data_IF_103391357507
#
_entry.id   IF_103391357507
#
_cell.length_a   1.000
_cell.length_b   1.000
_cell.length_c   1.000
_cell.angle_alpha   90.00
_cell.angle_beta   90.00
_cell.angle_gamma   90.00
#
_symmetry.space_group_name_H-M   'P 1'
#
loop_
_entity.id
_entity.type
_entity.pdbx_description
1 polymer ?
#
# COMPACT_ATOMS: atom_id res chain seq x y z
N UNK A 1 6.64 -2.64 21.10
CA UNK A 1 7.02 -2.12 20.57
C UNK A 1 8.41 -2.13 20.49
N UNK A 2 8.98 -1.51 19.25
CA UNK A 2 10.61 -1.06 18.79
C UNK A 2 10.48 0.70 19.19
N UNK A 3 12.01 1.14 18.95
CA UNK A 3 11.72 2.80 19.20
C UNK A 3 11.30 3.13 18.00
N UNK A 4 11.61 2.70 16.75
CA UNK A 4 10.92 3.23 15.52
C UNK A 4 9.61 2.97 15.66
N UNK A 5 8.75 2.11 15.87
CA UNK A 5 7.49 2.29 16.42
C UNK A 5 6.64 3.09 17.38
N UNK A 6 7.21 3.36 18.04
CA UNK A 6 7.31 4.63 19.04
C UNK A 6 7.52 6.17 18.40
N UNK A 7 8.30 6.56 17.86
CA UNK A 7 8.33 7.35 16.76
C UNK A 7 7.03 7.41 15.89
N UNK A 8 7.30 6.19 15.30
CA UNK A 8 5.69 6.53 14.44
C UNK A 8 4.45 6.52 15.36
N UNK A 9 4.27 5.83 16.30
CA UNK A 9 3.06 6.49 17.17
C UNK A 9 3.14 7.69 17.37
N UNK A 10 4.15 8.77 17.71
CA UNK A 10 4.14 10.39 18.66
C UNK A 10 3.78 10.60 17.17
N UNK A 11 4.55 10.57 15.77
CA UNK A 11 4.26 11.02 14.64
C UNK A 11 2.68 11.17 14.48
N UNK A 12 2.06 9.80 14.43
CA UNK A 12 0.63 9.37 13.84
C UNK A 12 0.13 10.55 14.64
N UNK A 13 -0.03 10.79 16.05
CA UNK A 13 -0.41 11.49 17.53
C UNK A 13 -0.60 12.87 17.06
N UNK A 14 0.98 13.28 16.35
CA UNK A 14 1.09 14.65 16.90
C UNK A 14 0.31 15.32 14.96
N UNK A 15 0.34 14.47 14.17
CA UNK A 15 -1.47 14.62 13.03
C UNK A 15 -2.16 14.66 13.15
N UNK A 16 -2.93 13.45 13.88
CA UNK A 16 -4.39 13.55 14.72
C UNK A 16 -4.82 14.93 15.54
N UNK A 17 -3.49 15.28 16.53
CA UNK A 17 -4.01 16.64 17.31
C UNK A 17 -3.53 17.57 16.78
N UNK A 18 -3.46 17.29 15.49
CA UNK A 18 -3.19 19.01 14.52
C UNK A 18 -1.78 19.98 15.28
N UNK A 19 -0.94 19.24 15.85
CA UNK A 19 0.49 19.75 16.70
C UNK A 19 1.11 19.94 15.38
N UNK A 20 1.36 20.82 14.58
CA UNK A 20 1.91 20.49 13.11
C UNK A 20 3.55 21.34 13.88
N UNK A 21 3.61 22.03 14.56
CA UNK A 21 4.71 22.80 14.49
C UNK A 21 6.00 22.15 15.60
N UNK A 22 4.92 20.94 16.37
CA UNK A 22 5.74 19.70 17.13
C UNK A 22 6.29 18.56 16.18
N UNK A 23 5.97 18.67 14.63
CA UNK A 23 6.49 17.38 13.88
C UNK A 23 7.76 17.17 13.80
N UNK A 24 8.33 18.29 13.96
CA UNK A 24 9.62 18.47 13.78
C UNK A 24 10.55 17.79 14.41
N UNK A 25 9.88 17.10 15.98
CA UNK A 25 10.51 16.59 16.61
C UNK A 25 10.38 15.10 16.57
N UNK A 26 9.54 14.44 15.68
CA UNK A 26 9.29 13.28 15.29
C UNK A 26 9.76 12.91 13.45
N UNK A 27 9.48 14.39 12.75
CA UNK A 27 10.31 14.14 11.31
C UNK A 27 11.37 14.93 11.01
N UNK A 28 12.59 14.93 10.34
CA UNK A 28 12.93 15.36 8.94
C UNK A 28 12.62 16.48 8.65
N UNK A 29 12.93 17.42 8.37
CA UNK A 29 12.66 18.18 7.46
C UNK A 29 14.08 18.56 6.74
N UNK A 30 14.36 18.58 5.12
CA UNK A 30 13.03 18.00 4.34
C UNK A 30 12.51 16.92 4.39
N UNK A 31 11.59 16.68 3.80
CA UNK A 31 11.26 15.66 4.44
C UNK A 31 10.42 14.74 3.12
N UNK A 32 11.23 13.79 3.14
CA UNK A 32 10.71 12.90 1.42
C UNK A 32 9.17 12.50 1.81
N UNK A 33 8.31 12.73 1.02
CA UNK A 33 7.20 12.54 0.89
C UNK A 33 6.31 12.14 -0.54
N UNK A 34 6.16 11.00 -0.68
CA UNK A 34 5.22 10.29 -2.32
C UNK A 34 6.68 10.64 -3.00
N UNK A 35 7.87 11.11 -2.75
CA UNK A 35 9.15 11.46 -3.97
C UNK A 35 8.93 13.30 -3.82
N UNK A 36 7.83 13.91 -3.07
CA UNK A 36 8.28 14.85 -3.19
C UNK A 36 8.80 16.17 -1.49
N UNK A 37 9.42 16.22 -1.97
CA UNK A 37 11.11 17.15 -0.84
C UNK A 37 9.63 17.91 -0.37
N UNK A 38 9.31 17.87 1.09
CA UNK A 38 8.55 18.88 1.67
C UNK A 38 9.95 19.43 2.80
N UNK A 39 10.02 20.77 2.81
CA UNK A 39 10.59 21.81 3.28
C UNK A 39 10.68 21.81 4.65
N UNK A 40 9.25 21.87 5.00
CA UNK A 40 9.11 22.45 6.30
C UNK A 40 7.94 22.17 6.83
N UNK A 41 8.06 21.83 8.19
CA UNK A 41 6.60 20.84 9.17
C UNK A 41 5.34 22.29 8.64
N UNK A 42 5.42 23.24 8.55
CA UNK A 42 4.11 23.73 7.40
C UNK A 42 3.82 23.92 6.34
N UNK A 43 4.52 23.43 5.69
CA UNK A 43 4.29 23.16 4.65
C UNK A 43 3.71 21.66 4.65
N UNK A 44 4.64 20.78 5.13
CA UNK A 44 3.34 19.39 5.40
C UNK A 44 1.97 19.83 5.93
N UNK A 45 1.81 20.41 6.51
CA UNK A 45 0.46 21.51 7.41
C UNK A 45 -0.04 21.62 6.44
N UNK A 46 -0.52 22.70 5.16
CA UNK A 46 -0.75 23.31 4.46
C UNK A 46 -1.43 21.59 3.66
N UNK A 47 -0.59 21.03 3.35
CA UNK A 47 -0.30 19.87 2.21
C UNK A 47 -1.16 19.21 3.02
N UNK A 48 -1.49 18.52 3.94
CA UNK A 48 -2.65 17.95 4.78
C UNK A 48 -3.60 18.52 4.83
N UNK A 49 -3.74 19.78 5.16
CA UNK A 49 -4.89 20.70 5.68
C UNK A 49 -5.79 20.98 4.12
N UNK A 50 -5.12 20.64 2.68
CA UNK A 50 -5.48 20.93 1.50
C UNK A 50 -6.87 19.90 1.29
N UNK A 51 -6.47 18.43 2.07
CA UNK A 51 -7.69 17.49 1.76
C UNK A 51 -8.45 17.25 2.66
N UNK A 52 -8.55 18.12 3.68
CA UNK A 52 -9.67 18.19 4.76
C UNK A 52 -9.34 17.71 6.29
N UNK A 53 -10.15 17.20 7.13
CA UNK A 53 -9.65 17.15 8.33
C UNK A 53 -9.18 15.54 8.68
N UNK A 54 -7.90 15.26 8.60
CA UNK A 54 -7.53 13.98 8.46
C UNK A 54 -7.56 12.95 9.91
N UNK A 55 -8.39 12.07 10.33
CA UNK A 55 -7.76 11.20 11.15
C UNK A 55 -7.12 9.82 10.98
N UNK A 56 -6.34 9.34 11.48
CA UNK A 56 -5.53 8.34 11.35
C UNK A 56 -5.31 7.37 12.39
N UNK A 57 -5.70 6.20 11.84
CA UNK A 57 -5.97 4.91 13.18
C UNK A 57 -4.79 3.78 12.32
N UNK A 58 -4.34 3.16 13.87
CA UNK A 58 -3.34 2.24 13.31
C UNK A 58 -4.07 0.92 12.80
N UNK A 59 -3.88 0.11 11.86
CA UNK A 59 -4.38 -1.30 12.19
C UNK A 59 -3.55 -2.01 12.25
N UNK A 60 -2.27 -2.01 11.42
CA UNK A 60 -0.87 -3.03 11.69
C UNK A 60 0.39 -2.16 11.00
N UNK A 61 1.24 -2.82 11.68
CA UNK A 61 2.54 -2.60 11.53
C UNK A 61 3.42 -3.82 11.37
N UNK A 62 3.82 -3.43 10.21
CA UNK A 62 4.91 -4.73 10.34
C UNK A 62 6.78 -4.24 10.12
N UNK A 63 7.58 -4.20 10.85
CA UNK A 63 8.44 -3.77 11.22
C UNK A 63 10.08 -4.64 11.11
N UNK A 64 10.53 -3.49 10.63
CA UNK A 64 12.37 -3.98 10.21
C UNK A 64 12.81 -3.13 10.97
N UNK A 65 13.22 -3.46 12.15
CA UNK A 65 14.13 -3.09 13.02
C UNK A 65 15.41 -3.11 12.77
N UNK A 66 16.38 -3.82 11.76
CA UNK A 66 17.31 -3.69 10.89
C UNK A 66 17.83 -2.29 10.64
N UNK A 67 16.46 -2.52 8.57
CA UNK A 67 16.51 -1.36 8.05
C UNK A 67 16.12 -0.25 8.73
N UNK A 68 15.60 0.08 9.55
CA UNK A 68 14.81 1.18 10.51
C UNK A 68 13.61 1.20 9.43
N UNK A 69 12.92 0.71 9.02
CA UNK A 69 11.89 0.65 7.91
C UNK A 69 10.35 -0.18 8.46
N UNK A 70 9.36 0.22 8.58
CA UNK A 70 8.12 0.24 8.49
C UNK A 70 6.96 0.12 7.37
N UNK A 71 6.39 -0.99 7.24
CA UNK A 71 5.59 -1.20 6.30
C UNK A 71 4.25 -1.16 7.41
N UNK A 72 3.16 0.35 7.34
CA UNK A 72 1.93 0.33 7.82
C UNK A 72 0.48 0.08 7.17
N UNK A 73 -0.63 -0.56 7.84
CA UNK A 73 -1.61 -0.45 6.85
C UNK A 73 -2.63 0.71 8.58
N UNK A 74 -3.48 1.64 7.52
CA UNK A 74 -3.89 2.53 8.35
C UNK A 74 -5.14 2.56 8.03
N UNK A 75 -6.13 3.13 8.90
CA UNK A 75 -7.45 3.27 8.57
C UNK A 75 -7.70 4.79 8.53
N UNK A 76 -8.27 5.82 7.38
CA UNK A 76 -8.51 7.33 7.29
C UNK A 76 -9.93 7.44 7.38
N UNK A 77 -9.90 8.67 8.46
CA UNK A 77 -10.99 9.14 8.09
C UNK A 77 -11.01 10.39 7.86
N UNK A 78 -11.57 11.14 6.55
CA UNK A 78 -11.45 11.79 6.01
C UNK A 78 -12.89 13.08 6.54
N UNK A 79 -12.59 14.22 6.91
CA UNK A 79 -13.42 15.25 6.91
C UNK A 79 -13.26 16.58 6.09
N UNK A 80 -13.68 16.23 4.40
CA UNK A 80 -13.92 17.38 3.71
C UNK A 80 -14.91 18.48 3.37
N UNK A 81 -14.59 19.52 3.48
CA UNK A 81 -15.76 20.28 2.73
C UNK A 81 -15.96 20.60 1.18
N UNK A 82 -17.25 19.78 0.79
CA UNK A 82 -17.63 19.78 -0.24
C UNK A 82 -17.32 21.00 -1.24
N UNK A 83 -16.95 20.87 -2.01
CA UNK A 83 -16.65 22.51 -2.95
C UNK A 83 -18.42 22.84 -3.54
N UNK A 84 -19.05 21.77 -3.51
CA UNK A 84 -20.59 22.67 -4.43
C UNK A 84 -21.23 22.77 -3.43
N UNK A 85 -21.58 22.49 -2.47
CA UNK A 85 -22.55 22.41 -1.22
C UNK A 85 -22.52 22.57 0.00
N UNK A 86 -21.21 23.46 0.87
CA UNK A 86 -21.38 23.83 1.97
C UNK A 86 -21.73 22.42 3.01
N UNK A 87 -21.88 21.37 2.83
CA UNK A 87 -21.98 19.79 3.22
C UNK A 87 -20.67 19.23 3.66
N UNK A 88 -20.62 19.03 4.74
CA UNK A 88 -19.45 18.58 5.59
C UNK A 88 -19.67 16.99 4.48
N UNK A 89 -18.73 16.52 3.98
CA UNK A 89 -18.38 15.33 3.75
C UNK A 89 -17.46 14.02 4.60
N UNK A 90 -18.21 13.31 4.98
CA UNK A 90 -17.12 12.13 6.15
C UNK A 90 -16.47 10.63 4.84
N UNK A 91 -15.63 10.29 4.63
CA UNK A 91 -15.29 9.09 4.06
C UNK A 91 -14.20 8.47 4.86
N UNK A 92 -13.71 6.83 4.69
CA UNK A 92 -13.04 5.95 5.91
C UNK A 92 -12.43 5.52 4.44
N UNK A 93 -11.41 5.80 4.28
CA UNK A 93 -10.45 4.95 3.41
C UNK A 93 -9.51 4.06 4.31
N UNK A 94 -8.92 2.46 3.57
CA UNK A 94 -7.64 2.00 3.87
C UNK A 94 -6.81 2.96 3.15
N UNK A 95 -5.23 2.75 3.66
CA UNK A 95 -4.12 3.42 3.19
C UNK A 95 -3.26 2.20 4.05
N UNK A 96 -1.81 2.48 3.05
CA UNK A 96 -1.10 1.39 3.24
C UNK A 96 0.46 2.06 2.83
N UNK A 97 1.26 2.06 4.18
CA UNK A 97 2.58 3.28 4.33
C UNK A 97 4.08 3.15 3.72
N UNK A 98 5.01 3.51 3.79
CA UNK A 98 6.39 2.87 3.88
C UNK A 98 6.95 3.71 4.69
N UNK A 99 7.78 3.87 5.57
CA UNK A 99 8.38 4.81 6.47
C UNK A 99 9.81 4.29 6.63
N UNK A 100 10.12 5.35 6.35
CA UNK A 100 11.92 5.71 6.81
C UNK A 100 12.22 6.03 7.89
N UNK A 101 12.81 5.58 9.01
CA UNK A 101 13.41 6.55 9.92
C UNK A 101 15.08 6.56 9.87
N UNK A 102 15.65 7.67 10.27
CA UNK A 102 16.98 8.11 9.77
C UNK A 102 17.28 9.10 11.28
N UNK A 103 18.73 8.56 12.17
CA UNK A 103 19.05 9.51 13.03
C UNK A 103 17.86 9.59 13.67
N UNK A 104 16.79 8.47 14.42
CA UNK A 104 15.64 9.00 15.32
C UNK A 104 14.35 9.75 14.63
N UNK A 105 14.24 10.37 13.21
CA UNK A 105 13.21 10.70 13.08
C UNK A 105 13.03 10.27 12.03
N UNK A 106 11.63 10.03 11.17
CA UNK A 106 11.05 9.99 10.18
C UNK A 106 11.63 10.79 8.66
N UNK A 107 12.37 10.53 7.62
CA UNK A 107 12.72 10.99 6.72
C UNK A 107 12.14 10.46 5.61
N UNK A 108 11.37 9.55 5.51
CA UNK A 108 10.66 9.73 4.30
C UNK A 108 9.17 8.83 4.64
N UNK A 109 8.57 9.10 3.89
CA UNK A 109 6.80 8.42 3.36
C UNK A 109 6.78 8.28 2.46
N UNK A 110 6.19 7.48 2.07
CA UNK A 110 5.48 6.78 0.60
C UNK A 110 4.36 6.32 1.14
N UNK A 111 2.98 6.81 0.95
CA UNK A 111 1.71 6.16 1.32
C UNK A 111 0.40 6.52 0.19
N UNK A 112 -0.10 5.46 0.16
CA UNK A 112 -1.16 5.28 -0.82
C UNK A 112 -2.85 5.43 -0.35
N UNK A 113 -3.71 5.95 -0.44
CA UNK A 113 -5.05 5.93 -0.25
C UNK A 113 -5.58 4.63 -0.92
N UNK A 114 -6.36 4.31 -0.95
CA UNK A 114 -7.28 3.65 -1.55
C UNK A 114 -8.43 4.31 -2.19
N UNK A 115 -8.58 5.62 -3.12
CA UNK A 115 -9.13 6.18 -3.76
C UNK A 115 -10.23 5.67 -4.72
N UNK A 116 -10.09 4.65 -5.18
CA UNK A 116 -11.67 4.11 -5.46
C UNK A 116 -12.58 3.69 -4.68
N UNK A 117 -11.89 2.97 -3.50
CA UNK A 117 -13.23 2.86 -2.90
C UNK A 117 -13.46 3.87 -1.80
N UNK A 118 -12.64 5.34 -1.46
CA UNK A 118 -13.37 6.85 -1.41
C UNK A 118 -14.58 7.27 -2.72
N UNK A 119 -14.24 6.90 -3.78
CA UNK A 119 -14.58 7.87 -5.00
C UNK A 119 -15.71 7.06 -4.82
N UNK A 120 -16.13 5.71 -4.59
CA UNK A 120 -17.37 5.14 -4.91
C UNK A 120 -18.41 5.00 -3.63
N UNK A 121 -17.63 5.67 -2.57
CA UNK A 121 -18.39 5.60 -1.19
C UNK A 121 -19.08 7.14 -1.46
N UNK A 122 -18.11 8.20 -2.31
CA UNK A 122 -18.92 9.69 -2.46
C UNK A 122 -19.90 9.32 -3.65
N UNK A 123 -19.50 8.65 -4.71
CA UNK A 123 -20.55 8.56 -5.74
C UNK A 123 -21.88 7.67 -5.93
N UNK A 124 -21.99 6.37 -5.26
CA UNK A 124 -22.85 5.40 -5.30
C UNK A 124 -23.29 5.71 -3.82
N UNK A 125 -24.98 6.14 -3.89
CA UNK A 125 -25.87 5.86 -2.86
C UNK A 125 -25.98 4.65 -2.12
N UNK A 126 -25.72 4.25 -0.70
CA UNK A 126 -26.18 2.97 -0.23
C UNK A 126 -24.56 2.53 -0.31
N UNK A 127 -24.15 2.93 -0.96
CA UNK A 127 -22.93 1.76 -1.08
C UNK A 127 -21.61 1.94 0.67
N UNK A 128 -21.61 0.79 1.40
CA UNK A 128 -20.80 0.65 2.45
C UNK A 128 -19.66 0.22 2.40
N UNK A 129 -18.60 0.85 2.93
CA UNK A 129 -17.52 0.58 2.67
C UNK A 129 -16.90 -0.53 4.10
N UNK A 130 -16.75 -2.07 4.03
CA UNK A 130 -16.39 -2.58 5.32
C UNK A 130 -14.68 -2.65 4.94
N UNK A 131 -14.38 -2.14 5.63
CA UNK A 131 -12.09 -1.93 5.75
C UNK A 131 -11.83 -3.32 5.75
N UNK A 132 -10.98 -4.37 4.63
CA UNK A 132 -10.44 -5.47 5.67
C UNK A 132 -9.05 -5.24 6.00
N UNK A 133 -9.30 -5.16 7.27
CA UNK A 133 -8.18 -4.72 7.79
C UNK A 133 -6.86 -6.02 8.78
N UNK A 134 -6.09 -6.06 8.51
CA UNK A 134 -4.77 -6.01 8.48
C UNK A 134 -4.55 -7.03 10.19
N UNK A 135 -4.98 -6.59 11.34
CA UNK A 135 -5.04 -6.67 12.18
C UNK A 135 -6.19 -8.22 12.81
N UNK A 136 -6.64 -8.16 12.13
CA UNK A 136 -8.26 -9.17 12.18
C UNK A 136 -7.64 -10.27 11.67
N UNK A 137 -6.83 -10.55 11.25
CA UNK A 137 -5.77 -11.86 10.83
C UNK A 137 -4.80 -12.29 11.15
N UNK A 138 -5.41 -13.64 11.81
CA UNK A 138 -4.95 -14.30 12.95
C UNK A 138 -4.87 -15.67 12.71
N UNK A 139 -3.37 -16.68 11.43
CA UNK A 139 -3.18 -17.45 11.36
C UNK A 139 -3.15 -18.19 12.35
N UNK A 140 -3.45 -19.62 12.62
CA UNK A 140 -3.39 -20.62 13.62
C UNK A 140 -1.21 -20.84 13.34
N UNK A 141 -0.85 -20.66 14.52
CA UNK A 141 0.65 -20.94 14.45
C UNK A 141 1.14 -22.56 14.38
N UNK A 142 0.52 -22.67 12.93
CA UNK A 142 0.88 -24.15 12.29
C UNK A 142 2.68 -24.39 11.26
N UNK A 143 3.10 -25.27 11.73
CA UNK A 143 4.37 -25.19 10.63
C UNK A 143 5.79 -24.05 10.55
N UNK A 144 6.52 -24.04 9.74
CA UNK A 144 7.74 -23.31 10.02
C UNK A 144 7.39 -21.79 9.47
N UNK A 145 8.24 -21.07 10.89
CA UNK A 145 8.00 -19.53 10.80
C UNK A 145 9.49 -18.91 9.95
N UNK A 146 9.03 -18.15 9.26
CA UNK A 146 10.55 -17.54 8.16
C UNK A 146 11.15 -16.39 8.65
N UNK A 147 12.32 -16.78 8.82
CA UNK A 147 13.24 -15.38 9.46
C UNK A 147 12.88 -14.07 8.51
N UNK A 148 13.10 -13.11 9.26
CA UNK A 148 13.24 -11.72 7.77
C UNK A 148 13.83 -11.99 6.73
N UNK A 149 14.90 -12.58 6.27
CA UNK A 149 15.48 -12.86 5.17
C UNK A 149 14.91 -13.68 4.72
N UNK A 150 14.90 -14.69 5.17
CA UNK A 150 13.79 -15.94 4.33
C UNK A 150 12.42 -15.39 3.70
N UNK A 151 11.69 -14.24 4.54
CA UNK A 151 10.79 -13.90 4.00
C UNK A 151 11.09 -13.15 2.60
N UNK A 152 11.98 -12.19 2.58
CA UNK A 152 12.59 -11.43 1.74
C UNK A 152 12.81 -12.33 0.63
N UNK A 153 13.47 -13.53 1.18
CA UNK A 153 14.03 -13.88 -0.63
C UNK A 153 12.96 -14.80 -1.13
N UNK A 154 11.52 -15.05 -0.40
CA UNK A 154 10.73 -15.96 -0.62
C UNK A 154 9.66 -14.96 -1.67
N UNK A 155 9.97 -14.11 -0.80
CA UNK A 155 9.00 -12.91 -1.94
C UNK A 155 9.45 -11.93 -2.83
N UNK A 156 10.32 -12.11 -2.65
CA UNK A 156 11.05 -11.63 -4.17
C UNK A 156 11.60 -12.57 -5.32
N UNK A 157 11.50 -13.77 -4.91
CA UNK A 157 11.42 -15.44 -5.59
C UNK A 157 9.68 -15.65 -6.55
N UNK A 158 8.88 -15.21 -5.44
CA UNK A 158 7.41 -15.11 -5.97
C UNK A 158 6.83 -13.48 -7.10
N UNK A 159 8.12 -12.85 -6.64
CA UNK A 159 7.45 -11.73 -8.07
C UNK A 159 8.84 -12.16 -8.89
N UNK A 160 9.56 -12.77 -9.06
CA UNK A 160 10.84 -13.44 -10.07
C UNK A 160 9.81 -14.51 -10.81
N UNK A 161 8.86 -15.39 -10.37
CA UNK A 161 8.28 -16.14 -10.67
C UNK A 161 6.69 -15.29 -11.90
N UNK A 162 6.00 -14.13 -10.95
CA UNK A 162 5.24 -13.26 -11.85
C UNK A 162 6.04 -13.13 -13.07
N UNK A 163 7.32 -12.46 -13.06
CA UNK A 163 7.98 -11.67 -14.39
C UNK A 163 8.39 -12.30 -15.09
N UNK A 164 8.50 -13.67 -14.66
CA UNK A 164 8.72 -14.63 -15.80
C UNK A 164 7.70 -15.25 -16.34
N UNK A 165 6.64 -14.78 -16.03
CA UNK A 165 5.38 -15.72 -16.38
C UNK A 165 5.18 -17.49 -15.98
N UNK A 166 6.45 -17.47 -15.20
CA UNK A 166 6.27 -18.98 -14.96
C UNK A 166 5.06 -19.58 -13.62
N UNK A 167 3.83 -18.46 -13.25
CA UNK A 167 3.04 -18.82 -12.38
C UNK A 167 2.40 -20.55 -12.35
N UNK A 168 1.98 -20.73 -13.52
CA UNK A 168 1.27 -22.02 -13.31
C UNK A 168 2.20 -23.11 -13.05
N UNK A 169 3.10 -22.90 -12.91
CA UNK A 169 4.09 -24.22 -12.14
C UNK A 169 4.46 -23.83 -10.39
N UNK A 170 4.84 -22.29 -10.76
CA UNK A 170 5.64 -21.71 -9.84
C UNK A 170 5.24 -21.10 -8.40
N UNK A 171 3.66 -20.99 -8.82
CA UNK A 171 3.04 -20.50 -7.50
C UNK A 171 2.52 -21.30 -6.37
N UNK A 172 2.38 -22.62 -6.48
CA UNK A 172 2.38 -23.56 -5.62
C UNK A 172 3.31 -23.53 -4.54
N UNK A 173 4.43 -23.31 -4.55
CA UNK A 173 5.66 -23.18 -4.21
C UNK A 173 5.50 -21.79 -3.19
N UNK A 174 4.84 -20.54 -3.59
CA UNK A 174 5.11 -19.14 -2.82
C UNK A 174 3.64 -19.35 -2.29
N UNK A 175 2.65 -19.34 -2.65
CA UNK A 175 0.99 -19.64 -1.90
C UNK A 175 0.12 -20.68 -1.70
N UNK A 176 -0.38 -20.71 -0.63
CA UNK A 176 -1.16 -21.66 -0.19
C UNK A 176 -2.65 -22.28 -0.95
N UNK A 177 -3.11 -23.28 -1.36
CA UNK A 177 -4.22 -24.09 -2.28
C UNK A 177 -5.31 -22.63 -2.33
N UNK A 178 -5.15 -21.90 -1.45
CA UNK A 178 -5.98 -20.55 -1.37
C UNK A 178 -5.78 -19.62 -0.70
N UNK A 179 -5.95 -18.39 -1.71
CA UNK A 179 -5.37 -16.97 -1.07
C UNK A 179 -6.31 -16.29 -0.83
N UNK A 180 -6.66 -15.18 0.54
CA UNK A 180 -7.65 -14.62 0.54
C UNK A 180 -6.84 -13.44 0.13
N UNK A 181 -7.33 -12.34 -0.94
CA UNK A 181 -6.96 -11.25 -1.19
C UNK A 181 -8.18 -10.23 -1.32
N UNK A 182 -8.00 -8.87 -0.62
CA UNK A 182 -8.83 -7.95 -0.42
C UNK A 182 -10.32 -8.68 -0.32
N UNK A 183 -10.10 -9.96 1.22
CA UNK A 183 -11.14 -10.30 1.52
C UNK A 183 -11.88 -11.32 0.54
N UNK A 184 -11.14 -11.62 -0.51
CA UNK A 184 -12.26 -12.69 -1.50
C UNK A 184 -10.75 -13.81 -1.09
N UNK A 185 -11.33 -14.59 -0.53
CA UNK A 185 -11.15 -15.83 -0.90
C UNK A 185 -10.71 -16.62 -2.47
N UNK A 186 -9.96 -16.96 -2.98
CA UNK A 186 -9.69 -17.38 -4.21
C UNK A 186 -8.50 -18.61 -3.98
N UNK A 187 -9.13 -19.41 -4.96
CA UNK A 187 -8.23 -20.73 -5.32
C UNK A 187 -6.48 -20.27 -6.12
N UNK A 188 -5.99 -21.30 -5.59
CA UNK A 188 -4.31 -20.97 -6.86
C UNK A 188 -4.64 -20.23 -7.76
N UNK A 189 -5.80 -20.80 -8.82
CA UNK A 189 -5.90 -20.52 -10.52
C UNK A 189 -6.69 -18.92 -10.28
N UNK A 190 -7.54 -18.89 -9.59
CA UNK A 190 -8.15 -17.90 -9.46
C UNK A 190 -7.31 -16.55 -9.16
N UNK A 191 -6.38 -16.72 -8.43
CA UNK A 191 -5.53 -15.90 -7.88
C UNK A 191 -4.10 -15.85 -9.44
N UNK A 192 -4.20 -16.73 -9.80
CA UNK A 192 -3.10 -16.85 -11.07
C UNK A 192 -3.56 -15.78 -11.95
N UNK A 193 -5.27 -16.19 -12.06
CA UNK A 193 -5.85 -15.28 -13.46
C UNK A 193 -6.05 -13.96 -12.84
N UNK A 194 -6.30 -13.89 -11.34
CA UNK A 194 -6.39 -12.09 -11.28
C UNK A 194 -4.73 -11.58 -12.18
N UNK A 195 -3.53 -12.16 -11.47
CA UNK A 195 -2.06 -12.02 -11.83
C UNK A 195 -2.12 -11.39 -13.37
N UNK A 196 -2.78 -12.72 -14.25
CA UNK A 196 -2.51 -12.70 -15.57
C UNK A 196 -3.20 -11.92 -15.95
N UNK A 197 -4.37 -10.65 -15.74
CA UNK A 197 -4.90 -9.96 -16.10
C UNK A 197 -4.33 -8.87 -16.32
N UNK A 198 -3.19 -8.29 -15.47
CA UNK A 198 -2.08 -7.48 -16.06
C UNK A 198 -0.76 -7.81 -16.92
N UNK A 199 -0.81 -9.09 -17.31
CA UNK A 199 0.09 -9.45 -18.74
C UNK A 199 -0.84 -9.56 -20.24
N UNK A 200 -1.91 -9.51 -19.46
CA UNK A 200 -2.94 -9.61 -21.03
C UNK A 200 -3.22 -7.95 -21.64
N UNK A 201 -3.32 -7.21 -20.55
CA UNK A 201 -3.98 -5.76 -20.95
C UNK A 201 -2.37 -4.92 -20.75
N UNK A 202 -1.04 -5.75 -20.71
CA UNK A 202 0.22 -4.92 -20.44
C UNK A 202 0.90 -6.06 -20.65
N UNK A 203 1.38 -6.45 -22.45
CA UNK A 203 2.03 -7.32 -22.17
C UNK A 203 3.74 -7.39 -21.71
N UNK A 204 4.45 -6.58 -21.89
CA UNK A 204 5.71 -6.14 -21.13
C UNK A 204 5.50 -5.46 -19.73
N UNK A 205 4.65 -5.15 -19.20
CA UNK A 205 4.71 -4.94 -17.61
C UNK A 205 5.72 -6.17 -16.52
N UNK A 206 6.53 -5.17 -15.88
CA UNK A 206 6.98 -5.59 -15.14
C UNK A 206 6.57 -4.68 -13.80
N UNK A 207 6.97 -6.09 -12.90
CA UNK A 207 6.18 -5.84 -10.88
C UNK A 207 7.45 -5.67 -10.79
N UNK A 208 7.56 -4.35 -10.42
CA UNK A 208 9.36 -3.90 -9.72
C UNK A 208 9.61 -3.94 -8.29
N UNK A 209 10.06 -4.55 -7.84
CA UNK A 209 10.32 -4.32 -6.40
C UNK A 209 10.87 -3.21 -5.69
N UNK A 210 10.40 -2.22 -5.58
CA UNK A 210 10.68 -0.92 -4.91
C UNK A 210 11.45 -0.98 -3.83
N UNK A 211 10.50 -1.31 -2.70
CA UNK A 211 10.75 -1.41 -0.93
C UNK A 211 10.09 -2.72 -0.39
N UNK A 212 10.43 -3.10 0.44
CA UNK A 212 10.39 -4.43 1.55
C UNK A 212 10.77 -4.14 2.57
N UNK A 213 9.57 -4.51 3.55
CA UNK A 213 9.62 -4.54 5.13
C UNK A 213 9.15 -5.71 5.52
N UNK A 214 10.39 -6.51 5.99
CA UNK A 214 9.45 -7.77 6.34
C UNK A 214 10.09 -8.25 7.54
N UNK A 215 8.55 -8.69 8.26
CA UNK A 215 8.11 -9.14 10.10
C UNK A 215 8.55 -10.47 10.32
N UNK A 216 9.40 -11.00 11.00
CA UNK A 216 9.55 -12.72 11.07
C UNK A 216 8.69 -12.83 12.43
N UNK A 217 8.62 -11.90 13.55
CA UNK A 217 7.29 -11.88 14.36
C UNK A 217 5.94 -12.01 14.03
N UNK A 218 5.57 -11.12 13.35
CA UNK A 218 4.55 -11.34 12.93
C UNK A 218 4.16 -12.24 11.58
N UNK A 219 5.34 -12.70 10.87
CA UNK A 219 5.23 -13.41 9.80
C UNK A 219 4.64 -12.71 8.95
N UNK A 220 5.10 -11.18 8.46
CA UNK A 220 4.59 -10.22 7.32
C UNK A 220 5.36 -9.81 6.46
N UNK A 221 4.99 -9.28 5.08
CA UNK A 221 5.82 -8.33 4.47
C UNK A 221 4.85 -7.15 3.89
N UNK A 222 5.30 -6.41 4.12
CA UNK A 222 4.36 -5.09 3.55
C UNK A 222 5.67 -4.85 2.26
N UNK A 223 4.78 -4.50 0.98
CA UNK A 223 5.95 -4.07 0.04
C UNK A 223 5.13 -2.82 -1.17
N UNK A 224 6.02 -2.32 -1.73
CA UNK A 224 5.98 -0.86 -2.35
C UNK A 224 6.35 -1.70 -3.75
N UNK A 225 5.67 -1.97 -4.65
CA UNK A 225 5.64 -2.27 -5.74
C UNK A 225 5.85 -1.34 -7.10
N UNK A 226 6.43 -1.18 -7.84
CA UNK A 226 6.80 0.03 -9.22
C UNK A 226 5.97 -1.27 -10.04
N UNK A 227 4.84 -0.74 -11.20
CA UNK A 227 4.86 -1.23 -12.44
C UNK A 227 4.55 -0.30 -13.73
N UNK A 228 5.40 -0.91 -14.56
CA UNK A 228 6.12 -0.12 -15.67
C UNK A 228 6.18 -1.56 -16.82
N UNK A 229 5.02 -0.61 -17.88
CA UNK A 229 5.02 -0.84 -19.01
C UNK A 229 4.24 -0.27 -20.11
N UNK A 230 3.46 -0.73 -21.07
CA UNK A 230 2.79 -0.30 -22.48
C UNK A 230 1.70 -1.16 -22.89
N UNK A 231 0.24 -0.53 -22.28
CA UNK A 231 -1.08 -0.89 -22.40
C UNK A 231 -1.47 -1.40 -24.06
N UNK A 232 -1.82 -2.61 -23.87
CA UNK A 232 -2.04 -2.48 -25.31
C UNK A 232 -3.81 -3.28 -25.44
N UNK A 233 -4.26 -3.14 -24.12
CA UNK A 233 -5.76 -3.66 -23.67
C UNK A 233 -6.34 -2.81 -23.23
N UNK A 234 -7.41 -3.07 -22.87
CA UNK A 234 -8.46 -1.96 -21.59
C UNK A 234 -7.87 -2.68 -20.10
N UNK A 235 -7.70 -1.77 -19.00
CA UNK A 235 -6.87 -2.73 -17.93
C UNK A 235 -7.78 -1.25 -16.64
N UNK A 236 -8.72 -1.89 -15.87
CA UNK A 236 -9.40 -0.60 -14.47
C UNK A 236 -10.18 0.35 -15.10
N UNK A 237 -10.92 0.43 -16.56
CA UNK A 237 -11.66 1.12 -17.19
C UNK A 237 -11.33 1.94 -17.78
N UNK A 238 -9.67 2.11 -18.26
CA UNK A 238 -8.76 2.98 -19.08
C UNK A 238 -8.50 2.40 -20.24
N UNK A 239 -8.72 2.84 -21.30
CA UNK A 239 -8.12 2.24 -23.09
C UNK A 239 -6.44 2.61 -23.17
N UNK A 240 -6.16 1.54 -24.04
CA UNK A 240 -4.35 1.96 -24.44
C UNK A 240 -4.97 2.80 -25.38
N UNK A 241 -3.10 3.90 -24.88
CA UNK A 241 -2.83 5.04 -26.03
C UNK A 241 -1.84 4.71 -26.67
N UNK A 242 -1.27 3.77 -26.60
CA UNK A 242 -0.14 3.41 -26.79
C UNK A 242 1.52 3.85 -26.04
N UNK A 243 1.27 4.86 -25.09
CA UNK A 243 2.08 5.20 -24.27
C UNK A 243 2.38 4.31 -23.29
N UNK A 244 3.50 4.52 -22.30
CA UNK A 244 3.65 3.78 -21.46
C UNK A 244 3.71 4.18 -20.22
N UNK A 245 2.90 3.24 -19.39
CA UNK A 245 2.71 3.72 -17.79
C UNK A 245 3.99 3.74 -16.65
N UNK A 246 3.93 4.48 -15.39
CA UNK A 246 4.51 3.49 -14.41
C UNK A 246 3.63 4.32 -13.17
N UNK A 247 3.11 3.27 -12.77
CA UNK A 247 2.43 3.63 -10.97
C UNK A 247 2.66 2.67 -10.33
N UNK A 248 2.37 2.69 -9.19
CA UNK A 248 3.03 1.90 -7.76
C UNK A 248 1.38 0.74 -7.08
N UNK A 249 1.93 -0.36 -6.89
CA UNK A 249 0.97 -0.96 -5.61
C UNK A 249 1.48 -0.72 -4.48
N UNK A 250 0.84 -0.68 -2.88
CA UNK A 250 1.00 -0.84 -1.65
C UNK A 250 0.66 -2.02 -1.15
N UNK A 251 0.92 -2.88 -0.82
CA UNK A 251 0.63 -4.14 -0.13
C UNK A 251 1.32 -5.25 0.84
N UNK A 252 0.08 -5.59 2.03
CA UNK A 252 0.37 -6.57 3.23
C UNK A 252 0.32 -7.94 2.77
N UNK A 253 1.40 -8.90 2.62
CA UNK A 253 1.32 -10.07 2.30
C UNK A 253 1.64 -10.88 4.31
N UNK A 254 0.61 -11.79 4.40
CA UNK A 254 0.88 -12.79 5.67
C UNK A 254 0.89 -14.07 5.46
N UNK A 255 2.25 -14.52 6.04
CA UNK A 255 2.99 -16.07 5.71
C UNK A 255 2.26 -17.20 6.88
N UNK A 256 1.79 -17.88 6.75
CA UNK A 256 1.51 -19.58 7.31
C UNK A 256 2.29 -20.08 6.39
N UNK A 257 2.73 -20.93 7.44
CA UNK A 257 4.20 -22.35 7.02
C UNK A 257 4.67 -21.81 5.35
N UNK A 258 5.61 -20.66 5.87
CA UNK A 258 5.95 -20.35 5.16
C UNK A 258 5.84 -19.66 3.81
N UNK A 259 4.55 -20.00 3.52
CA UNK A 259 3.54 -19.39 1.90
C UNK A 259 2.64 -17.88 2.37
N UNK A 260 2.23 -17.73 1.06
CA UNK A 260 1.31 -16.51 1.34
C UNK A 260 0.31 -17.12 1.18
N UNK A 261 -0.92 -16.69 2.63
CA UNK A 261 -2.24 -17.29 2.37
C UNK A 261 -2.84 -16.17 2.40
N UNK A 262 -2.68 -14.66 2.95
CA UNK A 262 -2.99 -13.53 3.14
C UNK A 262 -2.44 -12.24 1.68
N UNK A 263 -3.52 -10.92 1.19
CA UNK A 263 -2.86 -10.37 0.89
C UNK A 263 -4.09 -9.27 0.87
N UNK A 264 -3.15 -8.02 1.36
CA UNK A 264 -4.13 -6.39 1.37
C UNK A 264 -3.27 -5.81 0.28
N UNK A 265 -3.72 -5.28 -0.89
CA UNK A 265 -3.29 -4.50 -2.00
C UNK A 265 -4.15 -3.49 -2.33
N UNK A 266 -3.40 -2.58 -2.13
CA UNK A 266 -3.85 -1.46 -3.00
C UNK A 266 -3.32 -0.71 -3.71
N UNK A 267 -3.59 -0.86 -5.34
CA UNK A 267 -3.10 -0.25 -6.13
C UNK A 267 -4.01 1.03 -6.95
N UNK A 268 -2.82 1.89 -7.40
CA UNK A 268 -2.78 3.48 -7.71
C UNK A 268 -3.22 2.85 -8.98
N UNK A 269 -4.53 2.83 -9.45
CA UNK A 269 -5.28 3.12 -10.19
C UNK A 269 -5.65 4.67 -10.54
N UNK A 270 -5.94 5.15 -9.96
CA UNK A 270 -5.84 6.79 -9.92
C UNK A 270 -4.63 7.17 -11.07
N UNK A 271 -3.46 6.87 -10.84
CA UNK A 271 -2.33 7.45 -11.38
C UNK A 271 -2.43 6.64 -12.68
N UNK A 272 -2.18 5.58 -13.08
CA UNK A 272 -2.39 4.49 -13.98
C UNK A 272 -3.81 5.12 -15.64
N UNK A 273 -5.21 5.61 -14.75
CA UNK A 273 -6.26 6.48 -15.49
C UNK A 273 -5.93 7.78 -15.60
N UNK A 274 -4.97 8.07 -15.24
CA UNK A 274 -4.29 9.52 -15.49
C UNK A 274 -3.76 9.87 -16.74
N UNK A 275 -2.63 9.17 -16.51
CA UNK A 275 -1.44 8.76 -17.43
C UNK A 275 -2.21 8.83 -19.37
N UNK A 276 -3.08 7.46 -18.93
CA UNK A 276 -4.06 7.40 -19.67
C UNK A 276 -4.79 8.45 -20.53
N UNK A 277 -5.42 8.83 -19.90
CA UNK A 277 -5.99 10.39 -19.98
C UNK A 277 -6.17 11.60 -20.55
N UNK A 278 -4.70 12.22 -20.23
CA UNK A 278 -3.38 13.05 -20.55
C UNK A 278 -3.88 13.23 -22.47
N UNK A 279 -4.74 13.61 -22.98
CA UNK A 279 -4.45 14.02 -24.53
C UNK A 279 -3.01 14.81 -24.74
N UNK A 280 -2.28 14.36 -25.87
CA UNK A 280 -1.00 14.53 -26.56
C UNK A 280 -1.38 15.83 -26.58
N UNK A 281 -0.95 17.00 -26.19
CA UNK A 281 -0.62 18.39 -26.70
C UNK A 281 0.00 18.43 -28.31
#
# INVERSE_FOLDING_TARGET
>A
MTVIETIFASYIQCINEERWQDLSNFSSFPLNYNEEDIPTSEAFAHKIKAVGRLQLDVDAITVDAQTQRLGVSLLAKLRSNGAATDKTVNSTGQSQSMIWVEGGKISKVATMFDHDNVQRQLSEPGYVSTPDLVASYSPATTGQNLSTRELEDTYRSYIGCINAQAMSTGLPRFCHPHVIHNARRLSLEEYRLLIQEAFTAVPDIIFGVDTVVADEKAQRVAVRLEFTGTPTGELSGAEPTGRGVRFYEYVTYAFRDGRIDRVWSIVDWKSYRQQLSQESG
#
